data_IF_128210774620
#
_entry.id   IF_128210774620
#
_cell.length_a   1.000
_cell.length_b   1.000
_cell.length_c   1.000
_cell.angle_alpha   90.00
_cell.angle_beta   90.00
_cell.angle_gamma   90.00
#
_symmetry.space_group_name_H-M   'P 1'
#
loop_
_entity.id
_entity.type
_entity.pdbx_description
1 polymer ?
#
# COMPACT_ATOMS: atom_id res chain seq x y z
N UNK A 1 19.51 -5.14 24.41
CA UNK A 1 19.86 -5.25 22.98
C UNK A 1 18.61 -4.34 21.87
N UNK A 2 19.16 -3.11 22.35
CA UNK A 2 18.53 -2.15 21.48
C UNK A 2 18.51 -2.33 20.08
N UNK A 3 17.54 -2.75 19.30
CA UNK A 3 18.30 -1.98 17.84
C UNK A 3 18.41 -0.51 17.42
N UNK A 4 19.14 -0.82 16.30
CA UNK A 4 19.87 0.66 15.88
C UNK A 4 18.92 1.90 15.07
N UNK A 5 18.57 2.48 15.89
CA UNK A 5 17.51 3.67 15.52
C UNK A 5 18.31 4.73 14.41
N UNK A 6 18.22 4.32 13.01
CA UNK A 6 18.12 4.69 11.41
C UNK A 6 17.78 6.34 12.00
N UNK A 7 19.15 7.04 12.06
CA UNK A 7 18.69 8.57 12.01
C UNK A 7 18.15 9.17 10.38
N UNK A 8 17.04 9.78 11.29
CA UNK A 8 16.00 10.11 10.05
C UNK A 8 16.76 11.37 9.16
N UNK A 9 17.47 11.44 8.05
CA UNK A 9 18.23 11.93 6.99
C UNK A 9 17.17 13.02 6.60
N UNK A 10 17.67 14.46 5.94
CA UNK A 10 17.02 15.63 5.81
C UNK A 10 16.10 15.32 4.44
N UNK A 11 15.08 15.84 5.26
CA UNK A 11 13.61 15.26 5.06
C UNK A 11 12.30 14.97 5.67
N UNK A 12 11.40 13.93 5.07
CA UNK A 12 10.13 14.08 6.02
C UNK A 12 10.08 11.94 6.04
N UNK A 13 9.75 11.65 7.37
CA UNK A 13 9.01 10.33 7.42
C UNK A 13 7.74 10.70 7.80
N UNK A 14 6.56 10.22 6.95
CA UNK A 14 5.38 9.72 7.65
C UNK A 14 4.93 8.50 8.25
N UNK A 15 4.98 8.64 9.52
CA UNK A 15 4.56 7.61 10.42
C UNK A 15 3.44 7.38 10.32
N UNK A 16 2.63 6.48 9.90
CA UNK A 16 1.40 6.56 10.51
C UNK A 16 1.07 4.57 10.46
N UNK A 17 0.22 4.07 11.49
CA UNK A 17 -0.69 2.94 11.39
C UNK A 17 -0.73 2.54 9.94
N UNK A 18 -0.17 0.85 9.74
CA UNK A 18 -0.74 0.71 8.42
C UNK A 18 -2.27 0.35 8.15
N UNK A 19 -3.36 0.08 9.10
CA UNK A 19 -4.76 -0.34 8.78
C UNK A 19 -5.69 1.21 8.41
N UNK A 20 -5.09 2.36 8.32
CA UNK A 20 -5.80 3.06 7.71
C UNK A 20 -5.23 3.49 6.37
N UNK A 21 -4.37 2.77 5.84
CA UNK A 21 -3.99 2.76 4.16
C UNK A 21 -3.91 1.28 3.62
N UNK A 22 -5.20 2.11 2.35
CA UNK A 22 -5.36 0.80 1.58
C UNK A 22 -4.91 0.06 0.90
N UNK A 23 -3.56 0.43 0.62
CA UNK A 23 -2.77 -0.35 -0.24
C UNK A 23 -2.08 -1.77 0.98
N UNK A 24 -1.75 -1.44 2.20
CA UNK A 24 -1.48 -1.96 3.44
C UNK A 24 -2.44 -3.23 3.79
N UNK A 25 -3.90 -2.43 3.80
CA UNK A 25 -4.39 -3.80 3.83
C UNK A 25 -4.96 -4.73 2.95
N UNK A 26 -4.79 -4.35 1.62
CA UNK A 26 -4.56 -4.90 0.47
C UNK A 26 -3.29 -6.22 0.50
N UNK A 27 -2.45 -5.20 0.66
CA UNK A 27 -0.87 -6.27 1.05
C UNK A 27 -1.47 -7.48 1.90
N UNK A 28 -1.56 -7.21 3.29
CA UNK A 28 -1.81 -7.71 4.23
C UNK A 28 -3.23 -8.69 4.15
N UNK A 29 -4.20 -8.73 3.14
CA UNK A 29 -5.26 -9.72 2.87
C UNK A 29 -4.41 -10.49 1.69
N UNK A 30 -3.69 -10.15 1.08
CA UNK A 30 -3.29 -10.83 -0.17
C UNK A 30 -2.38 -11.93 0.49
N UNK A 31 -1.45 -11.53 1.56
CA UNK A 31 -0.73 -12.50 2.25
C UNK A 31 -1.53 -13.58 2.67
N UNK A 32 -2.62 -13.27 3.59
CA UNK A 32 -3.41 -14.31 3.73
C UNK A 32 -3.92 -15.11 3.40
N UNK A 33 -4.79 -14.66 1.70
CA UNK A 33 -5.72 -15.20 0.87
C UNK A 33 -4.04 -16.03 -0.27
N UNK A 34 -3.12 -15.95 0.05
CA UNK A 34 -1.78 -17.02 -0.72
C UNK A 34 -1.98 -18.29 0.71
N UNK A 35 -2.47 -18.35 1.37
CA UNK A 35 -2.24 -19.56 2.53
C UNK A 35 -3.68 -20.08 2.95
N UNK A 36 -4.85 -19.50 2.61
CA UNK A 36 -5.98 -19.79 3.26
C UNK A 36 -6.90 -19.20 1.59
N UNK A 37 -7.92 -19.95 1.11
CA UNK A 37 -8.89 -19.50 0.00
C UNK A 37 -10.24 -18.88 1.33
N UNK A 38 -9.72 -19.30 2.39
CA UNK A 38 -11.08 -18.50 3.17
C UNK A 38 -10.72 -17.14 3.44
N UNK A 39 -9.67 -16.58 3.66
CA UNK A 39 -9.17 -14.95 3.36
C UNK A 39 -9.59 -14.66 1.97
N UNK A 40 -10.10 -14.95 0.91
CA UNK A 40 -10.52 -14.34 0.15
C UNK A 40 -11.57 -13.29 -0.27
N UNK A 41 -12.63 -13.41 0.39
CA UNK A 41 -13.37 -12.60 1.16
C UNK A 41 -12.88 -10.82 1.81
N UNK A 42 -11.87 -11.43 2.62
CA UNK A 42 -10.96 -9.78 3.01
C UNK A 42 -10.29 -9.27 2.30
N UNK A 43 -9.78 -9.87 0.80
CA UNK A 43 -9.12 -9.65 -0.35
C UNK A 43 -10.02 -8.84 -1.00
N UNK A 44 -11.44 -9.68 -1.27
CA UNK A 44 -12.68 -8.78 -2.10
C UNK A 44 -12.81 -7.19 -1.49
N UNK A 45 -12.67 -7.44 0.00
CA UNK A 45 -13.08 -6.31 1.02
C UNK A 45 -11.95 -5.61 1.26
N UNK A 46 -10.83 -5.74 0.49
CA UNK A 46 -9.71 -4.64 0.51
C UNK A 46 -10.00 -4.23 -0.74
N UNK A 47 -9.91 -4.56 -2.13
CA UNK A 47 -9.96 -4.58 -3.27
C UNK A 47 -11.63 -3.46 -3.80
N UNK A 48 -12.48 -3.27 -2.94
CA UNK A 48 -14.11 -2.88 -2.57
C UNK A 48 -13.52 -1.31 -2.38
N UNK A 49 -12.68 -1.48 -1.46
CA UNK A 49 -12.45 0.09 -0.90
C UNK A 49 -11.48 0.96 -1.59
N UNK A 50 -10.92 0.17 -2.54
CA UNK A 50 -9.97 1.24 -3.75
C UNK A 50 -11.38 2.21 -4.66
N UNK A 51 -11.04 3.04 -4.35
CA UNK A 51 -11.83 4.54 -5.28
C UNK A 51 -11.78 4.60 -6.88
N UNK A 52 -11.29 4.08 -7.39
CA UNK A 52 -10.34 4.02 -8.99
C UNK A 52 -9.04 3.83 -8.86
N UNK A 53 -8.25 4.07 -10.22
CA UNK A 53 -6.94 4.36 -10.11
C UNK A 53 -6.23 4.70 -9.33
N UNK A 54 -4.73 4.17 -8.88
CA UNK A 54 -3.89 4.70 -8.17
C UNK A 54 -3.58 5.94 -8.25
N UNK A 55 -3.61 7.17 -7.50
CA UNK A 55 -3.38 8.54 -7.95
C UNK A 55 -3.99 9.61 -8.50
N UNK A 56 -5.45 8.88 -9.24
CA UNK A 56 -5.58 9.14 -10.42
C UNK A 56 -5.78 11.23 -10.04
N UNK A 57 -6.19 12.04 -9.14
CA UNK A 57 -6.60 13.23 -9.41
C UNK A 57 -4.86 13.59 -9.30
N UNK A 58 -3.62 12.61 -9.17
CA UNK A 58 -2.54 13.81 -8.87
C UNK A 58 -1.82 13.80 -10.10
N UNK A 59 -2.46 14.53 -11.01
CA UNK A 59 -2.12 15.12 -11.88
C UNK A 59 -0.19 15.48 -12.38
N UNK A 60 0.53 15.89 -13.41
CA UNK A 60 1.64 16.61 -13.29
C UNK A 60 2.65 16.11 -12.88
N UNK A 61 2.99 15.06 -11.96
CA UNK A 61 3.67 14.31 -10.92
C UNK A 61 4.63 13.23 -11.81
N UNK A 62 5.65 12.89 -12.34
CA UNK A 62 6.35 11.92 -12.87
C UNK A 62 6.65 10.95 -11.81
N UNK A 63 6.38 10.94 -10.01
CA UNK A 63 6.16 10.34 -9.44
C UNK A 63 5.20 9.56 -9.64
N UNK A 64 3.96 9.89 -9.48
CA UNK A 64 2.47 9.18 -9.70
C UNK A 64 2.33 8.21 -10.70
N UNK A 65 3.01 8.89 -12.52
CA UNK A 65 3.35 8.15 -13.40
C UNK A 65 3.51 7.37 -13.52
N UNK A 66 4.66 6.69 -12.67
CA UNK A 66 5.37 5.75 -12.66
C UNK A 66 4.81 4.70 -12.04
N UNK A 67 4.43 5.35 -10.80
CA UNK A 67 3.65 4.05 -9.92
C UNK A 67 2.36 3.89 -10.51
N UNK A 68 1.78 4.56 -11.30
CA UNK A 68 0.46 4.32 -11.91
C UNK A 68 0.45 3.28 -13.08
N UNK A 69 2.10 2.81 -13.18
CA UNK A 69 2.66 1.67 -14.18
C UNK A 69 3.09 0.37 -13.56
N UNK A 70 3.79 0.55 -12.18
CA UNK A 70 4.63 -0.32 -11.59
C UNK A 70 3.65 -1.72 -11.96
N UNK A 71 2.66 -1.91 -11.88
CA UNK A 71 1.78 -2.93 -11.60
C UNK A 71 0.84 -3.58 -13.21
N UNK A 72 1.71 -2.73 -14.50
CA UNK A 72 1.03 -3.21 -15.51
C UNK A 72 2.30 -4.07 -16.95
N UNK A 73 2.81 -4.88 -15.85
CA UNK A 73 3.74 -5.65 -17.06
C UNK A 73 3.88 -7.01 -16.24
#
# INVERSE_FOLDING_TARGET
>A
MSEPEVPEGPGYALRLPRDPVDVHRFEDALARARHTSEALTDLGAALAAWRGPAYADVTGSAGAQRERTRGRN
#
